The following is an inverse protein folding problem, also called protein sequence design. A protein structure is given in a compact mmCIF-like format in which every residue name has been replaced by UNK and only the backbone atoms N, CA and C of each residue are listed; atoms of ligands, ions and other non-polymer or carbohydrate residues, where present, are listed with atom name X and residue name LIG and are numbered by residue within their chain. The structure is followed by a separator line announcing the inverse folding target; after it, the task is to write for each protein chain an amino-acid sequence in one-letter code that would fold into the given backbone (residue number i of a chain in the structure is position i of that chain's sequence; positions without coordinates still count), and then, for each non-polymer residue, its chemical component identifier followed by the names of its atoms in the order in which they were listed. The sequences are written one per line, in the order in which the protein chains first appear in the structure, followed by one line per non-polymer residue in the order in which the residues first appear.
data_IF_870743493561
#
_entry.id   IF_870743493561
#
_cell.length_a   1.000
_cell.length_b   1.000
_cell.length_c   1.000
_cell.angle_alpha   90.00
_cell.angle_beta   90.00
_cell.angle_gamma   90.00
#
_symmetry.space_group_name_H-M   'P 1'
#
loop_
_entity.id
_entity.type
_entity.pdbx_description
1 polymer ?
#
# COMPACT_ATOMS: atom_id res chain seq x y z
N UNK A 1 -24.02 22.54 29.02
CA UNK A 1 -22.86 21.92 27.94
C UNK A 1 -21.64 22.49 27.13
N UNK A 2 -20.57 22.49 27.55
CA UNK A 2 -19.69 23.36 27.33
C UNK A 2 -19.42 23.29 25.70
N UNK A 3 -19.64 24.04 25.46
CA UNK A 3 -19.17 24.11 23.77
C UNK A 3 -17.84 24.77 23.50
N UNK A 4 -17.42 23.80 22.73
CA UNK A 4 -16.04 23.64 22.67
C UNK A 4 -15.85 24.00 21.06
N UNK A 5 -14.44 24.69 20.65
CA UNK A 5 -13.81 24.65 19.27
C UNK A 5 -13.53 23.44 18.77
N UNK A 6 -13.25 23.30 17.43
CA UNK A 6 -12.95 22.31 16.74
C UNK A 6 -11.53 21.86 17.02
N UNK A 7 -10.78 22.70 17.59
CA UNK A 7 -8.89 23.03 17.48
C UNK A 7 -9.05 21.84 19.09
N UNK A 8 -10.06 22.43 19.82
CA UNK A 8 -9.67 22.02 21.57
C UNK A 8 -10.66 20.39 21.48
N UNK A 9 -11.53 19.83 20.37
CA UNK A 9 -11.93 18.98 20.47
C UNK A 9 -11.09 17.85 19.61
N UNK A 10 -10.29 18.53 18.62
CA UNK A 10 -9.51 17.56 17.83
C UNK A 10 -8.22 17.24 18.51
N UNK A 11 -8.08 18.28 19.45
CA UNK A 11 -6.83 17.52 20.28
C UNK A 11 -6.98 16.75 21.35
N UNK A 12 -8.59 16.75 22.28
CA UNK A 12 -8.82 15.96 23.07
C UNK A 12 -8.63 14.16 21.92
N UNK A 13 -9.85 14.45 21.09
CA UNK A 13 -10.11 13.36 19.92
C UNK A 13 -8.54 12.39 19.70
N UNK A 14 -7.52 13.52 18.98
CA UNK A 14 -6.38 12.94 18.82
C UNK A 14 -5.03 11.95 19.78
N UNK A 15 -5.69 12.86 21.17
CA UNK A 15 -4.85 12.19 21.93
C UNK A 15 -6.08 10.71 22.51
N UNK A 16 -6.96 10.33 22.65
CA UNK A 16 -7.98 9.70 22.79
C UNK A 16 -7.45 8.82 21.79
N UNK A 17 -6.94 8.70 20.22
CA UNK A 17 -7.02 7.72 19.46
C UNK A 17 -5.55 7.12 19.50
N UNK A 18 -4.27 8.09 20.32
CA UNK A 18 -3.08 7.47 20.61
C UNK A 18 -3.17 5.93 20.95
N UNK A 19 -3.86 5.50 21.75
CA UNK A 19 -3.95 4.51 22.89
C UNK A 19 -4.76 3.31 21.82
N UNK A 20 -5.38 3.59 20.74
CA UNK A 20 -5.87 2.33 19.82
C UNK A 20 -5.91 2.21 18.85
N UNK A 21 -4.51 2.90 18.19
CA UNK A 21 -4.51 3.18 16.73
C UNK A 21 -2.75 2.81 16.72
N UNK A 22 -2.63 2.46 15.89
CA UNK A 22 -1.04 2.16 15.01
C UNK A 22 -0.20 3.63 14.92
N UNK A 23 1.21 4.02 15.72
CA UNK A 23 1.73 4.99 15.44
C UNK A 23 1.65 5.22 14.21
N UNK A 24 1.71 4.70 13.22
CA UNK A 24 1.14 4.76 11.45
C UNK A 24 0.22 5.87 11.60
N UNK A 25 -0.72 5.14 11.88
CA UNK A 25 -2.19 6.07 12.22
C UNK A 25 -2.13 7.50 12.40
N UNK A 26 -2.07 7.32 13.57
CA UNK A 26 -1.91 8.60 14.63
C UNK A 26 -0.86 9.37 14.10
N UNK A 27 0.31 9.06 13.25
CA UNK A 27 1.33 10.01 12.50
C UNK A 27 0.31 10.83 11.32
N UNK A 28 -0.35 9.97 10.48
CA UNK A 28 -1.41 10.48 9.28
C UNK A 28 -2.49 11.31 9.67
N UNK A 29 -3.23 10.58 11.43
CA UNK A 29 -3.83 11.64 11.35
C UNK A 29 -3.70 13.17 12.13
N UNK A 30 -2.70 12.99 12.81
CA UNK A 30 -1.93 14.19 13.11
C UNK A 30 -1.55 14.75 12.00
N UNK A 31 -0.92 14.87 10.59
CA UNK A 31 -1.07 15.34 9.85
C UNK A 31 -1.41 15.84 8.97
N UNK A 32 -2.91 15.36 8.90
CA UNK A 32 -3.99 15.80 8.29
C UNK A 32 -4.48 16.89 8.94
N UNK A 33 -4.46 16.93 10.58
CA UNK A 33 -4.95 17.66 10.95
C UNK A 33 -4.55 18.94 11.34
N UNK A 34 -3.11 18.99 11.51
CA UNK A 34 -2.25 20.24 11.66
C UNK A 34 -1.96 20.54 9.92
N UNK A 35 -1.86 20.04 8.81
CA UNK A 35 -2.10 20.80 7.60
C UNK A 35 -3.08 20.90 6.86
N UNK A 36 -4.31 20.53 7.17
CA UNK A 36 -5.64 20.70 6.24
C UNK A 36 -6.51 21.29 7.25
N UNK A 37 -6.66 20.73 8.17
CA UNK A 37 -8.24 20.83 8.95
C UNK A 37 -7.83 21.51 9.96
N UNK A 38 -6.59 22.27 10.47
CA UNK A 38 -6.66 22.80 11.64
C UNK A 38 -6.75 24.11 11.08
N UNK A 39 -6.03 24.52 9.60
CA UNK A 39 -6.25 25.63 9.07
C UNK A 39 -7.21 25.98 8.64
N UNK A 40 -8.47 24.95 8.59
CA UNK A 40 -9.77 25.64 7.64
C UNK A 40 -11.06 25.62 8.69
N UNK A 41 -10.71 25.05 10.45
CA UNK A 41 -11.58 24.72 11.31
C UNK A 41 -11.69 25.41 12.50
N UNK A 42 -10.04 25.45 12.71
CA UNK A 42 -10.01 25.80 14.42
C UNK A 42 -10.79 26.22 15.31
N UNK A 43 -11.19 27.60 14.83
CA UNK A 43 -11.68 28.55 15.56
C UNK A 43 -13.49 28.33 15.26
N UNK A 44 -13.83 27.31 14.44
CA UNK A 44 -15.19 26.83 14.20
C UNK A 44 -16.16 26.40 15.65
N UNK A 45 -16.93 25.93 15.96
CA UNK A 45 -17.95 25.66 17.02
C UNK A 45 -18.76 25.39 16.12
N UNK A 46 -19.53 25.62 14.96
CA UNK A 46 -20.45 24.77 14.33
C UNK A 46 -19.67 24.76 13.23
N UNK A 47 -19.68 23.20 12.36
CA UNK A 47 -19.56 22.76 10.94
C UNK A 47 -20.54 22.61 10.24
N UNK A 48 -21.09 23.55 9.76
CA UNK A 48 -21.67 23.16 8.43
C UNK A 48 -21.91 22.47 7.54
N UNK A 49 -22.57 21.62 6.99
CA UNK A 49 -22.66 21.18 5.36
C UNK A 49 -21.73 22.10 4.70
N UNK A 50 -22.02 23.25 4.28
CA UNK A 50 -21.54 24.08 3.44
C UNK A 50 -20.48 24.64 3.66
N UNK A 51 -19.82 24.73 4.57
CA UNK A 51 -18.36 25.29 5.23
C UNK A 51 -17.71 23.83 4.63
N UNK A 52 -17.83 22.58 4.77
CA UNK A 52 -16.98 21.39 4.59
C UNK A 52 -17.25 21.26 2.95
N UNK A 53 -18.27 21.25 2.23
CA UNK A 53 -18.32 21.82 1.25
C UNK A 53 -17.25 22.78 0.15
N UNK A 54 -17.21 23.70 0.55
CA UNK A 54 -16.50 25.05 0.00
C UNK A 54 -14.75 24.56 0.37
N UNK A 55 -14.78 23.21 1.76
CA UNK A 55 -13.51 22.72 2.16
C UNK A 55 -13.15 21.87 1.24
N UNK A 56 -13.72 20.92 0.64
CA UNK A 56 -13.51 19.86 -0.22
C UNK A 56 -13.20 20.33 -1.89
N UNK A 57 -13.95 21.71 -2.68
CA UNK A 57 -13.92 22.00 -3.53
C UNK A 57 -12.54 23.35 -3.50
N UNK A 58 -12.19 23.96 -2.55
CA UNK A 58 -11.21 24.56 -2.62
C UNK A 58 -9.69 23.85 -2.49
N UNK A 59 -9.56 22.73 -2.10
CA UNK A 59 -8.63 21.19 -1.67
C UNK A 59 -8.78 20.74 -2.97
N UNK A 60 -9.51 20.50 -3.94
CA UNK A 60 -9.61 20.02 -5.35
C UNK A 60 -9.26 20.81 -6.48
N UNK A 61 -9.47 22.18 -6.17
CA UNK A 61 -8.60 23.63 -6.73
C UNK A 61 -7.25 23.72 -6.52
N UNK A 62 -6.67 23.35 -5.41
CA UNK A 62 -5.12 23.55 -5.05
C UNK A 62 -4.74 22.09 -5.60
N UNK A 63 -5.16 21.28 -6.40
CA UNK A 63 -4.53 20.27 -7.29
C UNK A 63 -4.70 18.92 -6.38
N UNK A 64 -5.21 18.66 -4.96
CA UNK A 64 -5.04 17.17 -4.10
C UNK A 64 -5.96 16.35 -5.02
N UNK A 65 -5.49 15.41 -4.86
CA UNK A 65 -6.13 14.44 -5.39
C UNK A 65 -7.56 14.16 -4.47
N UNK A 66 -8.36 13.46 -5.05
CA UNK A 66 -9.92 12.85 -4.37
C UNK A 66 -9.66 12.23 -3.10
N UNK A 67 -8.72 10.81 -3.55
CA UNK A 67 -8.69 10.55 -2.22
C UNK A 67 -7.94 10.80 -0.90
N UNK A 68 -6.76 11.81 -1.66
CA UNK A 68 -6.22 13.01 0.15
C UNK A 68 -7.48 13.61 0.44
N UNK A 69 -8.20 14.45 -0.30
CA UNK A 69 -9.66 14.84 0.31
C UNK A 69 -10.59 13.98 1.34
N UNK A 70 -10.62 12.81 0.72
CA UNK A 70 -11.51 11.81 1.41
C UNK A 70 -10.85 11.45 2.29
N UNK A 71 -9.63 11.39 2.56
CA UNK A 71 -8.75 10.69 3.89
C UNK A 71 -9.03 12.31 4.90
N UNK A 72 -9.07 13.16 4.29
CA UNK A 72 -9.69 14.44 5.27
C UNK A 72 -10.83 14.53 5.83
N UNK A 73 -11.60 13.93 4.53
CA UNK A 73 -13.52 13.89 5.28
C UNK A 73 -13.35 13.18 6.32
N UNK A 74 -13.05 12.16 6.04
CA UNK A 74 -12.97 10.59 7.25
C UNK A 74 -12.07 11.03 8.46
N UNK A 75 -11.52 11.73 8.27
CA UNK A 75 -10.26 12.09 9.82
C UNK A 75 -11.75 13.35 10.46
N UNK A 76 -12.07 14.34 9.81
CA UNK A 76 -13.26 15.09 9.97
C UNK A 76 -14.37 14.40 10.21
N UNK A 77 -15.05 14.08 9.97
CA UNK A 77 -16.08 13.45 10.11
C UNK A 77 -15.99 12.24 11.43
N UNK A 78 -14.65 11.34 11.65
CA UNK A 78 -14.81 11.04 13.24
C UNK A 78 -14.41 11.62 14.36
N UNK A 79 -13.68 13.03 14.24
CA UNK A 79 -13.78 14.02 14.90
C UNK A 79 -15.11 14.78 15.54
N UNK A 80 -16.16 15.05 14.04
CA UNK A 80 -17.58 16.03 14.77
C UNK A 80 -18.05 14.67 15.38
N UNK A 81 -17.84 13.01 14.99
CA UNK A 81 -18.74 12.08 15.21
C UNK A 81 -18.17 12.02 17.14
N UNK A 82 -17.30 12.01 17.63
CA UNK A 82 -16.48 12.20 18.72
C UNK A 82 -16.75 13.41 19.97
N UNK A 83 -17.42 14.78 18.91
CA UNK A 83 -17.56 16.09 19.84
C UNK A 83 -18.70 15.24 20.28
N UNK A 84 -19.99 14.98 18.87
CA UNK A 84 -21.77 14.84 19.37
C UNK A 84 -21.62 14.02 20.49
N UNK A 85 -20.86 12.77 20.53
CA UNK A 85 -20.81 11.83 21.48
C UNK A 85 -21.01 12.37 23.07
N UNK A 86 -19.64 13.24 22.83
CA UNK A 86 -19.18 13.47 24.35
C UNK A 86 -20.08 14.94 24.59
N UNK A 87 -20.61 15.34 23.70
CA UNK A 87 -21.58 16.99 24.03
C UNK A 87 -21.07 17.81 24.06
N UNK A 88 -19.60 18.25 23.69
CA UNK A 88 -18.96 19.57 22.83
C UNK A 88 -19.35 20.22 21.72
N UNK A 89 -20.18 19.14 20.60
CA UNK A 89 -20.32 19.92 19.44
C UNK A 89 -21.60 18.93 18.87
N UNK A 90 -22.86 19.71 18.26
CA UNK A 90 -24.12 19.16 17.80
C UNK A 90 -23.65 18.00 16.86
N UNK A 91 -24.90 16.71 16.47
CA UNK A 91 -24.48 15.74 15.52
C UNK A 91 -24.43 16.61 14.11
N UNK A 92 -23.37 16.45 13.33
CA UNK A 92 -23.51 17.14 12.10
C UNK A 92 -24.18 15.93 11.24
N UNK A 93 -24.61 15.95 10.49
CA UNK A 93 -24.86 14.96 8.90
C UNK A 93 -24.54 15.94 8.02
N UNK A 94 -23.27 15.47 7.43
CA UNK A 94 -22.10 16.13 6.58
C UNK A 94 -22.04 15.34 5.24
N UNK A 95 -22.98 15.58 4.13
CA UNK A 95 -22.87 14.36 2.45
C UNK A 95 -22.07 15.71 1.94
N UNK A 96 -21.32 15.52 1.19
CA UNK A 96 -20.35 16.24 0.52
C UNK A 96 -20.58 15.40 -0.94
N UNK A 97 -20.54 16.67 -2.07
CA UNK A 97 -20.47 16.23 -3.66
C UNK A 97 -19.16 16.19 -4.00
N UNK A 98 -18.70 15.31 -4.90
CA UNK A 98 -17.47 15.23 -5.55
C UNK A 98 -17.67 15.40 -6.96
N UNK A 99 -17.29 16.09 -7.40
CA UNK A 99 -17.20 16.49 -9.26
C UNK A 99 -17.34 15.04 -9.74
N UNK A 100 -17.65 14.73 -10.47
CA UNK A 100 -17.70 13.33 -11.13
C UNK A 100 -16.02 13.14 -11.84
N UNK A 101 -15.70 11.67 -11.61
CA UNK A 101 -14.62 11.23 -11.90
C UNK A 101 -14.35 10.75 -13.73
N UNK A 102 -13.07 11.38 -14.14
CA UNK A 102 -13.39 10.50 -15.65
C UNK A 102 -12.29 8.98 -14.84
N UNK A 103 -12.81 8.83 -15.74
CA UNK A 103 -12.30 7.06 -16.08
C UNK A 103 -11.25 6.47 -15.19
N UNK A 104 -11.58 5.99 -14.33
CA UNK A 104 -10.63 5.29 -13.87
C UNK A 104 -9.12 4.47 -14.47
N UNK A 105 -7.81 5.20 -14.26
CA UNK A 105 -6.85 4.93 -14.95
C UNK A 105 -5.92 3.52 -14.64
N UNK A 106 -6.22 2.97 -16.35
CA UNK A 106 -5.63 1.52 -16.21
C UNK A 106 -4.50 1.12 -15.37
N UNK A 107 -4.50 0.28 -14.62
CA UNK A 107 -3.07 0.12 -13.84
C UNK A 107 -1.89 -0.31 -14.61
N UNK A 108 -0.84 0.26 -14.35
CA UNK A 108 0.18 -0.13 -15.17
C UNK A 108 1.02 -0.85 -14.84
N UNK A 109 1.77 -1.87 -15.94
CA UNK A 109 2.34 -3.40 -15.72
C UNK A 109 4.08 -3.62 -16.51
N UNK A 110 4.45 -3.91 -16.41
CA UNK A 110 5.81 -4.65 -17.25
C UNK A 110 5.04 -5.30 -18.27
N UNK A 111 5.54 -5.42 -19.40
CA UNK A 111 5.61 -6.37 -20.39
C UNK A 111 6.04 -7.46 -20.04
N UNK A 112 5.30 -8.81 -20.50
CA UNK A 112 6.50 -9.81 -20.74
C UNK A 112 7.88 -9.80 -20.70
N UNK A 113 7.99 -9.39 -22.35
CA UNK A 113 9.62 -9.06 -22.39
C UNK A 113 10.36 -8.21 -21.54
N UNK A 114 9.48 -6.69 -21.15
CA UNK A 114 10.42 -6.40 -20.29
C UNK A 114 10.92 -6.86 -18.89
N UNK A 115 9.44 -7.55 -18.87
CA UNK A 115 9.77 -8.33 -17.19
C UNK A 115 10.86 -9.34 -17.29
N UNK A 116 10.96 -10.21 -18.38
CA UNK A 116 11.76 -11.05 -18.62
C UNK A 116 13.60 -10.55 -18.56
N UNK A 117 13.29 -9.47 -20.08
CA UNK A 117 14.49 -8.71 -19.69
C UNK A 117 15.61 -7.66 -18.38
N UNK A 118 14.73 -7.66 -17.70
CA UNK A 118 14.62 -7.38 -16.41
C UNK A 118 15.30 -8.54 -15.13
N UNK A 119 14.86 -9.43 -15.22
CA UNK A 119 15.02 -10.88 -14.36
C UNK A 119 16.63 -11.16 -14.78
N UNK A 120 16.59 -11.80 -16.23
CA UNK A 120 17.58 -11.68 -17.22
C UNK A 120 18.82 -11.06 -16.52
N UNK A 121 18.55 -9.23 -16.67
CA UNK A 121 19.69 -8.50 -16.12
C UNK A 121 19.84 -8.67 -14.88
N UNK A 122 19.08 -8.80 -13.56
CA UNK A 122 19.24 -9.48 -12.46
C UNK A 122 20.28 -10.17 -12.12
N UNK A 123 20.10 -11.40 -13.08
CA UNK A 123 20.46 -12.46 -12.59
C UNK A 123 22.22 -12.75 -13.20
N UNK A 124 21.94 -12.12 -14.18
CA UNK A 124 23.66 -11.46 -15.02
C UNK A 124 24.46 -10.54 -13.84
N UNK A 125 23.72 -9.69 -13.31
CA UNK A 125 24.09 -8.78 -12.82
C UNK A 125 23.87 -9.02 -11.34
N UNK A 126 24.13 -9.76 -10.49
CA UNK A 126 24.25 -10.00 -8.81
C UNK A 126 24.58 -8.82 -8.02
N UNK A 127 23.60 -8.25 -7.02
CA UNK A 127 23.35 -7.85 -5.77
C UNK A 127 22.27 -7.93 -5.42
N UNK A 128 22.55 -7.86 -3.36
CA UNK A 128 21.33 -7.79 -2.65
C UNK A 128 20.06 -7.15 -2.95
N UNK A 129 20.63 -5.83 -3.57
CA UNK A 129 19.69 -4.86 -4.03
C UNK A 129 18.68 -4.79 -5.28
N UNK A 130 19.66 -5.69 -6.18
CA UNK A 130 18.43 -6.07 -7.30
C UNK A 130 17.82 -7.56 -7.21
N UNK A 131 18.17 -8.75 -6.34
CA UNK A 131 17.82 -9.64 -5.67
C UNK A 131 16.40 -9.16 -5.34
N UNK A 132 16.46 -7.73 -4.28
CA UNK A 132 14.73 -7.97 -3.83
C UNK A 132 13.61 -7.56 -4.96
N UNK A 133 14.65 -6.51 -6.01
CA UNK A 133 13.72 -6.78 -7.44
C UNK A 133 13.06 -7.70 -7.91
N UNK A 134 13.58 -8.77 -7.88
CA UNK A 134 13.51 -10.39 -8.39
C UNK A 134 12.41 -10.78 -7.39
N UNK A 135 12.55 -10.79 -6.30
CA UNK A 135 11.88 -11.37 -5.04
C UNK A 135 10.18 -10.25 -5.39
N UNK A 136 10.53 -9.10 -5.27
CA UNK A 136 9.16 -8.57 -5.77
C UNK A 136 8.29 -9.33 -7.48
N UNK A 137 9.00 -9.53 -7.92
CA UNK A 137 8.59 -9.99 -9.59
C UNK A 137 8.34 -11.48 -9.30
N UNK A 138 8.31 -11.91 -8.34
CA UNK A 138 8.31 -13.21 -8.10
C UNK A 138 7.39 -13.54 -7.42
N UNK A 139 7.47 -12.93 -6.05
CA UNK A 139 5.97 -12.93 -4.83
C UNK A 139 5.28 -11.55 -3.99
N UNK A 140 5.32 -11.06 -5.31
CA UNK A 140 4.40 -9.76 -5.52
C UNK A 140 4.31 -8.62 -3.89
N UNK A 141 5.42 -8.52 -2.91
CA UNK A 141 5.88 -8.11 -2.31
C UNK A 141 5.26 -6.43 -1.94
N UNK A 142 5.11 -6.06 -1.06
CA UNK A 142 5.37 -4.33 -0.92
C UNK A 142 6.50 -4.11 -0.74
N UNK A 143 7.02 -2.79 -1.24
CA UNK A 143 8.04 -2.14 -0.31
C UNK A 143 8.54 -2.07 1.17
N UNK A 144 8.16 -1.93 1.77
CA UNK A 144 7.62 -1.97 3.32
C UNK A 144 8.22 -3.21 3.90
N UNK A 145 7.03 -4.39 2.96
CA UNK A 145 7.70 -6.19 3.39
C UNK A 145 9.21 -6.41 3.15
N UNK A 146 9.38 -5.98 2.01
CA UNK A 146 10.98 -6.94 1.13
C UNK A 146 12.07 -5.29 1.71
N UNK A 147 11.60 -4.38 1.81
CA UNK A 147 12.47 -3.75 2.91
C UNK A 147 12.81 -4.16 4.71
N UNK A 148 11.85 -4.55 5.30
CA UNK A 148 12.31 -5.45 6.41
C UNK A 148 12.50 -7.04 6.13
N UNK A 149 12.73 -7.58 5.06
CA UNK A 149 12.83 -9.30 4.73
C UNK A 149 14.26 -8.81 5.68
N UNK A 150 14.23 -10.46 6.37
CA UNK A 150 15.36 -10.78 6.95
C UNK A 150 15.90 -12.04 6.09
N UNK A 151 17.27 -12.46 5.77
CA UNK A 151 17.22 -13.78 5.35
C UNK A 151 16.47 -15.26 6.28
N UNK A 152 16.19 -15.06 7.48
CA UNK A 152 15.58 -16.08 8.54
C UNK A 152 13.82 -16.16 7.95
N UNK A 153 13.58 -14.62 7.16
CA UNK A 153 12.12 -14.86 6.95
C UNK A 153 12.05 -16.05 5.58
N UNK A 154 12.98 -16.08 4.85
CA UNK A 154 13.41 -17.02 3.59
C UNK A 154 13.48 -18.36 4.38
N UNK A 155 12.44 -19.53 4.09
CA UNK A 155 12.61 -20.87 4.32
C UNK A 155 13.05 -21.66 3.08
N UNK A 156 14.35 -21.92 2.42
CA UNK A 156 14.84 -22.48 1.17
C UNK A 156 14.53 -24.20 1.50
N UNK A 157 14.36 -24.92 2.59
CA UNK A 157 13.96 -26.26 2.61
C UNK A 157 12.62 -26.37 2.02
N UNK A 158 11.56 -25.26 3.37
CA UNK A 158 10.50 -25.92 2.56
C UNK A 158 10.01 -24.71 1.52
N UNK A 159 10.74 -24.21 1.44
CA UNK A 159 10.34 -23.49 -0.18
C UNK A 159 9.17 -22.35 -0.33
N UNK A 160 9.65 -21.84 1.17
CA UNK A 160 8.44 -19.91 1.31
C UNK A 160 9.14 -18.99 2.04
N UNK A 161 8.62 -17.82 1.77
CA UNK A 161 9.42 -16.65 2.84
C UNK A 161 7.94 -16.28 3.35
N UNK A 162 8.23 -16.21 4.47
CA UNK A 162 7.19 -15.42 5.79
C UNK A 162 7.52 -14.02 5.31
N UNK A 163 6.29 -13.17 5.16
CA UNK A 163 6.28 -11.84 5.45
C UNK A 163 5.28 -11.68 6.90
N UNK A 164 6.15 -11.14 7.61
CA UNK A 164 5.36 -11.30 9.35
C UNK A 164 5.46 -9.29 9.66
N UNK A 165 6.49 -8.61 9.00
CA UNK A 165 6.94 -7.28 9.25
C UNK A 165 6.88 -6.54 8.13
N UNK A 166 7.36 -5.10 7.99
CA UNK A 166 6.56 -3.80 7.31
C UNK A 166 7.67 -2.63 7.94
N UNK A 167 8.86 -2.54 6.51
CA UNK A 167 9.50 -1.21 7.26
C UNK A 167 8.48 0.23 6.74
N UNK A 168 8.64 1.13 7.53
CA UNK A 168 7.95 2.69 7.09
C UNK A 168 8.89 3.64 7.45
N UNK A 169 8.90 4.90 6.58
CA UNK A 169 9.33 5.97 7.86
C UNK A 169 8.36 6.84 7.61
N UNK A 170 7.96 7.51 8.96
CA UNK A 170 6.59 7.75 9.62
C UNK A 170 7.06 9.33 9.77
N UNK A 171 6.60 10.71 9.99
CA UNK A 171 7.14 11.55 10.41
C UNK A 171 6.15 11.88 11.82
N UNK A 172 7.21 12.05 13.02
CA UNK A 172 6.46 12.29 13.93
C UNK A 172 6.41 13.83 14.12
N UNK A 173 5.03 14.09 14.50
CA UNK A 173 4.51 15.64 14.48
C UNK A 173 4.98 16.23 16.10
N UNK A 174 5.18 15.80 16.53
CA UNK A 174 5.62 16.16 18.25
C UNK A 174 7.09 15.87 18.07
N UNK A 175 8.03 15.35 17.26
CA UNK A 175 8.99 15.63 17.32
C UNK A 175 9.82 16.12 16.04
N UNK A 176 9.12 16.63 15.37
CA UNK A 176 9.64 17.69 14.18
C UNK A 176 10.35 16.50 13.13
N UNK A 177 10.37 15.39 13.02
CA UNK A 177 11.06 14.22 12.39
C UNK A 177 10.88 13.42 11.68
N UNK A 178 11.42 12.85 10.64
CA UNK A 178 10.89 11.35 10.41
C UNK A 178 11.72 10.26 11.11
N UNK A 179 10.82 9.29 11.68
CA UNK A 179 11.64 7.89 11.81
C UNK A 179 11.63 6.79 11.14
N UNK A 180 12.02 5.98 11.25
CA UNK A 180 11.97 4.18 10.71
C UNK A 180 11.36 3.39 11.59
N UNK A 181 10.18 3.16 11.30
CA UNK A 181 9.22 2.09 12.06
C UNK A 181 9.78 0.92 11.35
N UNK A 182 9.69 -0.75 12.02
CA UNK A 182 9.59 -1.61 11.75
C UNK A 182 8.46 -2.43 12.48
N UNK A 183 7.44 -2.78 12.17
CA UNK A 183 6.26 -3.14 12.82
C UNK A 183 5.49 -4.55 12.03
N UNK A 184 4.32 -4.81 12.72
CA UNK A 184 3.08 -5.79 11.78
C UNK A 184 2.57 -5.24 10.88
N UNK A 185 2.51 -5.88 9.57
CA UNK A 185 1.85 -5.62 8.33
C UNK A 185 0.31 -4.60 9.06
N UNK A 186 -0.74 -3.96 8.05
CA UNK A 186 -1.72 -3.50 8.69
C UNK A 186 -2.64 -3.87 9.02
N UNK A 187 -3.41 -5.19 7.99
CA UNK A 187 -3.93 -6.32 8.10
C UNK A 187 -3.30 -8.05 8.72
N UNK A 188 -4.51 -8.90 9.38
CA UNK A 188 -4.06 -9.98 9.59
C UNK A 188 -3.55 -10.75 8.24
N UNK A 189 -4.15 -10.29 7.07
CA UNK A 189 -4.40 -10.99 6.02
C UNK A 189 -2.61 -10.72 4.99
N UNK A 190 -2.27 -9.22 5.74
CA UNK A 190 -0.92 -9.33 5.62
C UNK A 190 0.29 -10.37 5.90
N UNK A 191 0.37 -10.74 6.93
CA UNK A 191 0.84 -11.93 7.29
C UNK A 191 0.88 -13.30 6.84
N UNK A 192 1.30 -13.49 6.13
CA UNK A 192 1.33 -14.94 5.23
C UNK A 192 2.81 -15.37 4.67
N UNK A 193 2.93 -16.32 4.27
CA UNK A 193 3.80 -17.13 3.50
C UNK A 193 3.88 -17.33 2.15
N UNK A 194 4.39 -17.41 1.08
CA UNK A 194 4.38 -17.20 0.02
C UNK A 194 5.47 -18.75 -0.55
N UNK A 195 4.93 -19.31 -1.61
CA UNK A 195 5.63 -20.08 -2.16
C UNK A 195 6.87 -19.80 -2.84
N UNK A 196 7.97 -20.13 -2.63
CA UNK A 196 9.23 -19.90 -3.71
C UNK A 196 9.15 -20.54 -5.13
N UNK A 197 9.07 -19.62 -6.37
CA UNK A 197 9.40 -20.74 -7.34
C UNK A 197 10.63 -20.92 -7.54
N UNK A 198 11.08 -22.16 -8.26
CA UNK A 198 11.96 -22.95 -8.37
C UNK A 198 13.18 -22.24 -8.75
N UNK A 199 13.03 -21.09 -9.81
CA UNK A 199 14.03 -20.16 -9.60
C UNK A 199 14.69 -18.99 -8.67
N UNK A 200 13.83 -18.79 -8.15
CA UNK A 200 14.28 -18.16 -6.88
C UNK A 200 14.98 -19.12 -5.39
N UNK A 201 14.03 -20.17 -5.32
CA UNK A 201 15.10 -21.54 -4.78
C UNK A 201 16.28 -21.71 -4.86
N UNK A 202 16.46 -21.59 -6.52
CA UNK A 202 18.28 -21.88 -6.74
C UNK A 202 18.67 -20.98 -7.13
N UNK A 203 18.12 -19.99 -6.74
CA UNK A 203 19.29 -18.08 -6.49
C UNK A 203 19.79 -18.17 -4.79
N UNK A 204 18.54 -18.22 -3.99
CA UNK A 204 18.41 -17.91 -2.63
C UNK A 204 19.23 -18.81 -2.07
N UNK A 205 19.24 -20.55 -2.29
CA UNK A 205 19.82 -21.32 -1.30
C UNK A 205 21.43 -21.60 -1.28
N UNK A 206 21.75 -21.43 -2.19
CA UNK A 206 23.06 -20.73 -1.80
C UNK A 206 23.79 -19.94 -1.30
N UNK A 207 23.28 -18.48 -1.46
CA UNK A 207 22.92 -17.50 -0.33
C UNK A 207 23.00 -17.71 1.09
N UNK A 208 22.10 -18.27 1.06
CA UNK A 208 21.39 -18.81 2.63
C UNK A 208 22.00 -19.59 3.32
N UNK A 209 23.12 -20.40 2.77
CA UNK A 209 24.37 -21.34 3.62
C UNK A 209 25.02 -20.24 4.20
N UNK A 210 25.45 -19.22 3.32
CA UNK A 210 26.87 -18.11 3.97
C UNK A 210 26.30 -16.97 4.63
N UNK A 211 25.40 -16.67 4.53
CA UNK A 211 24.91 -15.27 5.13
C UNK A 211 24.41 -15.74 6.73
N UNK A 212 24.31 -14.17 7.77
CA UNK A 212 23.44 -14.98 8.67
C UNK A 212 21.95 -14.43 8.37
N UNK A 213 21.11 -14.85 9.51
CA UNK A 213 19.49 -15.17 8.72
C UNK A 213 19.62 -14.03 9.17
N UNK A 214 19.93 -13.31 10.57
CA UNK A 214 19.32 -11.95 11.44
C UNK A 214 19.47 -10.79 10.09
N UNK A 215 20.25 -10.89 8.93
CA UNK A 215 20.41 -10.03 8.14
C UNK A 215 19.21 -9.51 7.65
N UNK A 216 19.18 -8.34 6.81
CA UNK A 216 18.48 -7.99 6.00
C UNK A 216 18.88 -8.04 5.01
N UNK A 217 18.02 -8.78 3.92
CA UNK A 217 18.30 -9.19 2.33
C UNK A 217 18.72 -8.59 1.73
N UNK A 218 17.99 -7.25 1.59
CA UNK A 218 18.76 -5.86 0.30
C UNK A 218 19.90 -5.52 1.01
N UNK A 219 20.42 -5.79 1.94
CA UNK A 219 21.79 -5.10 2.37
C UNK A 219 23.02 -5.94 2.88
N UNK A 220 22.38 -7.37 3.25
CA UNK A 220 23.19 -8.42 3.60
C UNK A 220 23.82 -7.78 4.58
N UNK A 221 22.98 -7.01 5.75
CA UNK A 221 23.47 -6.21 7.20
C UNK A 221 22.66 -6.16 8.22
N UNK A 222 23.05 -5.89 9.08
CA UNK A 222 22.06 -5.54 10.26
C UNK A 222 21.09 -3.99 10.54
N UNK A 223 21.63 -3.43 9.22
CA UNK A 223 20.34 -2.46 8.83
C UNK A 223 19.82 -2.29 7.82
N UNK A 224 18.43 -2.04 8.27
CA UNK A 224 17.96 -2.38 6.39
C UNK A 224 17.89 -0.91 5.75
N UNK A 225 17.71 -1.47 4.60
CA UNK A 225 17.57 0.12 3.62
C UNK A 225 15.95 0.33 3.32
N UNK A 226 15.83 2.16 3.35
CA UNK A 226 14.68 2.16 3.61
C UNK A 226 14.03 2.26 2.29
N UNK A 227 12.45 2.83 1.96
CA UNK A 227 11.59 2.45 0.84
C UNK A 227 12.06 3.32 -0.11
N UNK A 228 12.83 4.65 0.35
CA UNK A 228 12.98 5.92 -0.33
C UNK A 228 14.39 5.44 -1.01
N UNK A 229 15.23 4.79 -0.21
CA UNK A 229 16.41 4.70 -1.08
C UNK A 229 16.27 3.76 -1.98
N UNK A 230 15.60 2.44 -1.25
CA UNK A 230 15.41 1.30 -2.76
C UNK A 230 14.60 1.79 -3.65
N UNK A 231 13.52 3.18 -3.80
CA UNK A 231 12.75 3.50 -5.03
C UNK A 231 14.03 4.17 -6.01
N UNK A 232 14.93 4.65 -5.17
CA UNK A 232 15.62 5.03 -6.13
C UNK A 232 16.51 4.44 -6.62
N UNK A 233 17.12 3.45 -5.94
CA UNK A 233 18.05 2.15 -6.74
C UNK A 233 17.09 1.60 -7.83
N UNK A 234 15.81 1.35 -7.80
CA UNK A 234 14.70 0.37 -8.73
C UNK A 234 14.92 1.57 -10.00
N UNK A 235 14.88 2.81 -9.44
CA UNK A 235 14.57 4.04 -10.75
C UNK A 235 15.97 4.25 -11.39
N UNK A 236 16.71 3.84 -10.59
CA UNK A 236 18.25 4.09 -11.53
C UNK A 236 18.71 2.71 -12.75
N UNK A 237 18.23 1.78 -11.90
CA UNK A 237 18.02 0.37 -12.52
C UNK A 237 16.94 0.17 -14.03
N UNK A 238 15.96 0.76 -13.64
CA UNK A 238 14.59 0.38 -15.09
C UNK A 238 15.49 1.81 -16.14
N UNK A 239 15.89 3.22 -15.81
CA UNK A 239 16.43 3.82 -16.29
C UNK A 239 17.91 3.76 -17.36
N UNK A 240 18.90 2.68 -16.40
CA UNK A 240 19.90 1.59 -17.37
C UNK A 240 19.43 0.95 -18.27
N UNK A 241 18.30 0.25 -18.14
CA UNK A 241 17.68 -0.76 -18.77
C UNK A 241 16.96 -0.22 -19.81
N UNK A 242 16.72 0.78 -19.80
CA UNK A 242 15.50 1.29 -20.89
C UNK A 242 14.29 0.81 -21.03
N UNK A 243 13.61 0.70 -19.55
CA UNK A 243 12.53 0.21 -19.10
C UNK A 243 11.49 1.11 -18.47
N UNK A 244 9.99 1.01 -19.07
CA UNK A 244 9.14 1.77 -18.57
C UNK A 244 9.28 2.28 -17.28
N UNK A 245 9.00 3.35 -16.92
CA UNK A 245 9.54 3.62 -15.43
C UNK A 245 7.93 3.53 -14.69
N UNK A 246 7.70 2.56 -14.26
CA UNK A 246 6.59 2.27 -13.46
C UNK A 246 7.20 2.80 -11.76
N UNK A 247 5.94 3.48 -11.43
CA UNK A 247 5.62 2.95 -9.78
C UNK A 247 6.73 1.78 -9.17
N UNK A 248 7.29 1.19 -8.04
CA UNK A 248 7.81 0.51 -7.66
C UNK A 248 6.30 -0.52 -7.15
N UNK A 249 5.11 -0.02 -6.82
CA UNK A 249 4.24 -1.03 -6.36
C UNK A 249 3.26 -1.97 -8.11
N UNK A 250 4.48 -1.09 -9.23
CA UNK A 250 3.86 -1.76 -10.40
C UNK A 250 4.53 -3.22 -10.27
N UNK A 251 5.54 -3.53 -10.00
CA UNK A 251 6.64 -4.78 -9.90
C UNK A 251 5.25 -5.84 -9.31
N UNK A 252 4.64 -5.30 -8.27
CA UNK A 252 3.28 -6.51 -7.62
C UNK A 252 1.93 -6.34 -8.63
N UNK A 253 1.97 -4.96 -9.32
CA UNK A 253 0.87 -5.02 -10.07
C UNK A 253 1.07 -5.79 -11.40
N UNK A 254 2.77 -6.52 -11.82
CA UNK A 254 3.34 -7.23 -12.56
C UNK A 254 2.74 -8.35 -12.45
N UNK A 255 3.68 -8.56 -11.15
CA UNK A 255 3.15 -10.54 -10.36
C UNK A 255 1.60 -10.99 -10.18
N UNK A 256 0.71 -9.92 -10.12
CA UNK A 256 -0.45 -10.53 -9.70
C UNK A 256 -1.10 -10.24 -11.20
N UNK A 257 -0.80 -9.65 -12.60
CA UNK A 257 -1.58 -9.69 -13.91
C UNK A 257 -0.35 -11.10 -14.06
N UNK A 258 0.58 -11.22 -14.27
CA UNK A 258 1.01 -12.97 -14.90
C UNK A 258 0.45 -13.71 -14.19
N UNK A 259 0.39 -13.89 -12.85
CA UNK A 259 -0.82 -14.93 -12.44
C UNK A 259 -2.31 -14.93 -12.88
N UNK A 260 -2.62 -14.15 -13.37
CA UNK A 260 -4.15 -14.06 -13.76
C UNK A 260 -3.83 -14.82 -15.28
N UNK A 261 -2.66 -13.91 -15.93
CA UNK A 261 -2.96 -14.31 -17.35
C UNK A 261 -2.34 -16.09 -17.33
N UNK A 262 -1.79 -16.49 -16.17
CA UNK A 262 -1.57 -18.10 -16.09
C UNK A 262 -2.34 -18.68 -15.64
N UNK A 263 -3.50 -17.96 -15.52
CA UNK A 263 -4.99 -18.53 -15.17
C UNK A 263 -5.01 -18.83 -13.68
N UNK A 264 -4.48 -18.56 -13.28
CA UNK A 264 -4.37 -18.58 -11.62
C UNK A 264 -5.73 -18.22 -11.18
N UNK A 265 -6.32 -18.53 -9.91
CA UNK A 265 -7.46 -18.31 -9.42
C UNK A 265 -7.31 -17.44 -8.95
N UNK A 266 -8.43 -16.36 -8.91
CA UNK A 266 -8.37 -14.84 -7.96
C UNK A 266 -8.33 -14.80 -6.66
N UNK A 267 -8.85 -15.95 -5.79
CA UNK A 267 -8.63 -16.19 -4.52
C UNK A 267 -7.54 -16.47 -4.07
N UNK A 268 -6.91 -16.98 -4.99
CA UNK A 268 -5.19 -17.69 -4.38
C UNK A 268 -4.50 -16.33 -4.79
N UNK A 269 -4.67 -15.64 -5.91
CA UNK A 269 -3.74 -14.63 -6.14
C UNK A 269 -4.15 -13.10 -5.35
N UNK A 270 -5.47 -13.50 -4.34
CA UNK A 270 -5.49 -12.43 -3.34
C UNK A 270 -4.90 -12.58 -2.33
N UNK A 271 -4.95 -13.91 -2.06
CA UNK A 271 -4.01 -14.80 -0.79
C UNK A 271 -2.48 -14.37 -0.70
N UNK A 272 -1.93 -14.51 -1.87
CA UNK A 272 -0.92 -14.35 -2.06
C UNK A 272 -0.63 -12.94 -2.19
N UNK A 273 -1.21 -12.07 -2.40
CA UNK A 273 -1.06 -10.39 -2.42
C UNK A 273 -1.02 -10.15 -1.09
N UNK A 274 -2.43 -10.76 -0.30
CA UNK A 274 -2.40 -10.24 1.26
C UNK A 274 -2.99 -9.16 0.68
N UNK A 275 -4.26 -8.83 0.39
CA UNK A 275 -5.50 -8.30 0.05
C UNK A 275 -6.42 -8.66 1.07
N UNK A 276 -6.95 -7.17 1.75
CA UNK A 276 -8.01 -7.78 3.12
C UNK A 276 -9.57 -8.15 2.20
N UNK A 277 -9.45 -7.46 1.09
CA UNK A 277 -10.89 -8.12 -0.03
C UNK A 277 -10.21 -8.77 -1.10
N UNK A 278 -11.06 -9.83 -1.48
CA UNK A 278 -10.67 -10.21 -2.52
C UNK A 278 -11.09 -9.25 -4.20
N UNK A 279 -12.24 -8.70 -4.03
CA UNK A 279 -12.42 -6.93 -4.67
C UNK A 279 -11.45 -6.11 -5.07
N UNK A 280 -10.58 -6.05 -3.99
CA UNK A 280 -9.18 -5.54 -4.84
C UNK A 280 -8.78 -6.14 -5.47
N UNK A 281 -8.39 -7.75 -6.11
CA UNK A 281 -8.04 -8.19 -6.75
C UNK A 281 -9.19 -8.06 -8.01
N UNK A 282 -9.90 -8.85 -7.98
CA UNK A 282 -10.78 -8.14 -9.32
C UNK A 282 -10.98 -6.54 -10.14
N UNK A 283 -11.03 -6.04 -9.01
CA UNK A 283 -11.36 -4.44 -9.65
C UNK A 283 -9.99 -4.14 -10.38
N UNK A 284 -8.84 -4.34 -9.89
CA UNK A 284 -7.41 -4.14 -10.29
C UNK A 284 -7.46 -4.87 -11.51
N UNK A 285 -7.33 -6.22 -11.87
CA UNK A 285 -6.74 -7.03 -12.30
C UNK A 285 -7.53 -7.61 -13.60
N UNK A 286 -9.19 -7.78 -12.97
CA UNK A 286 -10.19 -8.70 -14.06
C UNK A 286 -10.99 -7.78 -14.84
N UNK A 287 -10.48 -7.53 -15.66
CA UNK A 287 -10.86 -6.72 -16.99
C UNK A 287 -11.05 -8.08 -18.17
N UNK A 288 -12.48 -8.59 -18.39
CA UNK A 288 -12.77 -9.82 -19.47
C UNK A 288 -13.60 -8.82 -20.27
N UNK A 289 -11.79 -9.49 -21.38
CA UNK A 289 -12.78 -9.28 -22.99
C UNK A 289 -13.89 -9.74 -23.83
N UNK A 290 -14.43 -9.18 -24.84
CA UNK A 290 -15.78 -10.01 -25.37
C UNK A 290 -14.66 -11.41 -25.84
N UNK A 291 -13.67 -11.86 -26.40
CA UNK A 291 -13.61 -13.01 -26.82
C UNK A 291 -13.54 -14.12 -25.16
N UNK A 292 -12.93 -13.40 -24.32
CA UNK A 292 -12.90 -14.28 -23.01
C UNK A 292 -14.59 -14.58 -22.67
N UNK A 293 -15.54 -13.24 -22.69
CA UNK A 293 -17.22 -13.78 -22.16
C UNK A 293 -17.92 -14.74 -23.35
N UNK A 294 -17.27 -14.74 -24.68
CA UNK A 294 -17.62 -15.77 -25.06
C UNK A 294 -17.45 -16.57 -25.09
N UNK A 295 -16.27 -17.32 -24.89
CA UNK A 295 -15.44 -18.63 -24.35
C UNK A 295 -16.33 -18.75 -22.90
N UNK A 296 -16.81 -18.01 -22.31
CA UNK A 296 -17.02 -18.81 -21.15
C UNK A 296 -18.89 -19.25 -21.29
N UNK A 297 -19.88 -18.30 -22.39
CA UNK A 297 -20.36 -18.62 -22.64
C UNK A 297 -20.73 -20.30 -23.26
N UNK A 298 -19.97 -20.50 -24.09
CA UNK A 298 -20.09 -21.54 -24.90
C UNK A 298 -19.71 -22.72 -24.04
N UNK A 299 -18.60 -22.41 -22.97
CA UNK A 299 -18.03 -23.51 -22.24
C UNK A 299 -19.18 -23.85 -21.30
N UNK A 300 -20.20 -22.71 -21.17
CA UNK A 300 -21.65 -23.47 -19.71
C UNK A 300 -22.12 -23.65 -21.15
N UNK A 301 -22.57 -23.67 -22.14
CA UNK A 301 -23.33 -24.52 -23.29
C UNK A 301 -22.84 -25.51 -23.31
N UNK A 302 -21.91 -26.32 -23.06
CA UNK A 302 -21.03 -26.96 -23.07
C UNK A 302 -21.61 -28.65 -22.38
N UNK A 303 -21.65 -28.02 -21.13
CA UNK A 303 -22.00 -28.54 -19.99
C UNK A 303 -23.35 -29.20 -19.59
N UNK A 304 -24.12 -28.50 -20.68
CA UNK A 304 -25.46 -28.70 -20.59
C UNK A 304 -26.12 -30.06 -21.98
N UNK A 305 -25.21 -30.25 -22.62
CA UNK A 305 -24.94 -31.36 -23.45
C UNK A 305 -24.07 -32.34 -23.03
#
# INVERSE_FOLDING_TARGET
MTTKTFEEVAAIWLADKQQYVKMSTYCAYSLLLSNHLKPAFAKEQDITEELVQRFVLGKLEQGLSRNSVKDMLMVLKMILKYASKHGYMPMYQIDVNFPTESARKKVKTLSRADQRRLMDHIQANFSFMNLGIYICLSAGLRIGELCALTWDDLDTDAGVVRISKTLQRIYMNDKGRTEVIIGTPKSRNSVREIPLAKELQRLVKPLKKVVNGNFYILTNSPSPTEPRSYRNHYRRLMRQLDLPLLKFHGLRHSFATRCIESKCDYKTVSVLLGHSSIGTTLNLYVHPDMDQKKKCIERMFKTLR
#
